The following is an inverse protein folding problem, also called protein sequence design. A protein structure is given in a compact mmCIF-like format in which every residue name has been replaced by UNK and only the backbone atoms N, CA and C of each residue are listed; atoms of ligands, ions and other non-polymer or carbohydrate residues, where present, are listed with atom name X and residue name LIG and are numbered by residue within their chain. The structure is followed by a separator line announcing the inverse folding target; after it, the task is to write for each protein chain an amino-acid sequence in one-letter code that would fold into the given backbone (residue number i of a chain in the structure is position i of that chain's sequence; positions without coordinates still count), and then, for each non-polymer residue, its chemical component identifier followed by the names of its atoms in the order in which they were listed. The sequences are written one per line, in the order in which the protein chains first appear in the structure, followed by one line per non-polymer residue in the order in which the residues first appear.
data_IF_975674891878
#
_entry.id   IF_975674891878
#
_cell.length_a   1.000
_cell.length_b   1.000
_cell.length_c   1.000
_cell.angle_alpha   90.00
_cell.angle_beta   90.00
_cell.angle_gamma   90.00
#
_symmetry.space_group_name_H-M   'P 1'
#
loop_
_entity.id
_entity.type
_entity.pdbx_description
1 polymer ?
#
# COMPACT_ATOMS: atom_id res chain seq x y z
N UNK A 1 -7.75 22.77 11.92
CA UNK A 1 -7.10 22.14 10.86
C UNK A 1 -7.82 22.00 9.59
N UNK A 2 -7.56 22.61 8.11
CA UNK A 2 -7.96 22.90 6.88
C UNK A 2 -7.15 21.05 6.63
N UNK A 3 -7.72 20.48 6.02
CA UNK A 3 -7.19 19.05 5.20
C UNK A 3 -8.21 18.35 3.97
N UNK A 4 -7.63 17.94 2.86
CA UNK A 4 -8.48 17.05 2.18
C UNK A 4 -8.04 16.17 2.08
N UNK A 5 -9.35 14.78 2.39
CA UNK A 5 -8.94 13.65 2.35
C UNK A 5 -9.11 13.12 1.63
N UNK A 6 -8.65 12.20 0.75
CA UNK A 6 -8.82 11.73 -0.79
C UNK A 6 -8.30 10.02 -0.81
N UNK A 7 -9.39 9.43 -2.04
CA UNK A 7 -8.09 7.84 -1.89
C UNK A 7 -7.27 8.67 -3.38
N UNK A 8 -5.71 7.87 -3.46
CA UNK A 8 -5.08 8.56 -4.23
C UNK A 8 -4.83 7.11 -5.13
N UNK A 9 -5.15 5.72 -4.37
CA UNK A 9 -4.46 4.54 -5.05
C UNK A 9 -5.92 3.73 -4.19
N UNK A 10 -6.62 2.89 -5.61
CA UNK A 10 -7.14 1.69 -5.48
C UNK A 10 -7.05 0.35 -6.34
N UNK A 11 -6.86 -0.60 -5.61
CA UNK A 11 -6.76 -2.09 -6.90
C UNK A 11 -7.61 -2.64 -6.01
N UNK A 12 -8.20 -3.62 -6.75
CA UNK A 12 -9.27 -4.68 -6.34
C UNK A 12 -8.63 -5.93 -6.88
N UNK A 13 -8.73 -7.39 -5.90
CA UNK A 13 -8.62 -8.17 -6.44
C UNK A 13 -9.77 -9.13 -6.69
N UNK A 14 -9.89 -9.68 -7.92
CA UNK A 14 -11.25 -9.91 -8.59
C UNK A 14 -11.18 -11.39 -8.82
N UNK A 15 -12.65 -11.86 -9.55
CA UNK A 15 -12.68 -12.78 -10.44
C UNK A 15 -13.85 -12.33 -10.72
N UNK A 16 -13.64 -13.67 -12.31
CA UNK A 16 -14.89 -13.39 -13.23
C UNK A 16 -14.99 -15.38 -13.63
N UNK A 17 -16.27 -15.32 -14.50
CA UNK A 17 -16.60 -16.99 -14.93
C UNK A 17 -15.68 -16.88 -15.62
N UNK A 18 -15.03 -16.49 -16.99
CA UNK A 18 -13.93 -16.38 -17.26
C UNK A 18 -12.59 -16.07 -17.30
N UNK A 19 -11.94 -15.13 -16.36
CA UNK A 19 -11.07 -15.09 -15.74
C UNK A 19 -10.48 -13.77 -16.80
N UNK A 20 -11.78 -13.19 -17.67
CA UNK A 20 -11.45 -11.83 -18.75
C UNK A 20 -11.88 -11.40 -18.61
N UNK A 21 -11.95 -10.03 -18.88
CA UNK A 21 -13.31 -8.95 -19.01
C UNK A 21 -13.68 -9.14 -20.60
N UNK A 22 -14.72 -9.04 -20.89
CA UNK A 22 -15.74 -8.84 -22.01
C UNK A 22 -14.94 -7.87 -22.88
N UNK A 23 -14.50 -7.81 -23.68
CA UNK A 23 -13.92 -6.69 -24.67
C UNK A 23 -15.05 -5.93 -25.99
N UNK A 24 -16.02 -6.52 -25.80
CA UNK A 24 -17.19 -6.19 -27.10
C UNK A 24 -17.83 -5.35 -26.47
N UNK A 25 -18.17 -5.04 -25.66
CA UNK A 25 -19.15 -3.85 -24.71
C UNK A 25 -18.92 -2.26 -24.98
N UNK A 26 -19.50 -1.97 -25.69
CA UNK A 26 -19.64 -0.76 -26.38
C UNK A 26 -19.11 0.62 -25.70
N UNK A 27 -19.49 0.85 -24.68
CA UNK A 27 -19.09 1.87 -23.75
C UNK A 27 -18.00 2.22 -23.00
N UNK A 28 -16.92 1.15 -23.40
CA UNK A 28 -15.63 0.78 -22.79
C UNK A 28 -14.44 1.16 -23.78
N UNK A 29 -13.69 2.01 -24.08
CA UNK A 29 -12.58 2.01 -24.79
C UNK A 29 -11.73 0.50 -24.30
N UNK A 30 -10.93 -0.13 -24.91
CA UNK A 30 -10.25 -1.09 -24.81
C UNK A 30 -8.93 -1.15 -25.27
N UNK A 31 -7.64 -0.94 -24.71
CA UNK A 31 -6.41 -0.98 -25.51
C UNK A 31 -5.41 -2.03 -24.61
N UNK A 32 -5.31 -3.32 -25.23
CA UNK A 32 -4.73 -4.27 -24.97
C UNK A 32 -3.06 -3.92 -25.02
N UNK A 33 -1.79 -3.85 -23.86
CA UNK A 33 -0.67 -3.77 -23.75
C UNK A 33 0.44 -4.96 -24.32
N UNK A 34 1.24 -4.21 -25.34
CA UNK A 34 2.08 -5.19 -25.54
C UNK A 34 2.63 -6.59 -24.80
N UNK A 35 2.49 -6.06 -23.46
CA UNK A 35 3.32 -7.11 -22.57
C UNK A 35 2.53 -6.82 -21.23
N UNK A 36 2.27 -7.95 -20.65
CA UNK A 36 1.71 -8.38 -19.42
C UNK A 36 2.48 -7.99 -17.91
N UNK A 37 1.91 -8.14 -16.99
CA UNK A 37 3.28 -8.08 -15.84
C UNK A 37 3.97 -9.35 -15.33
N UNK A 38 4.22 -8.98 -14.28
CA UNK A 38 5.28 -9.96 -13.78
C UNK A 38 3.92 -11.01 -13.03
N UNK A 39 3.01 -10.57 -13.15
CA UNK A 39 1.84 -11.45 -12.48
C UNK A 39 0.90 -12.30 -13.09
N UNK A 40 0.71 -11.44 -14.14
CA UNK A 40 -0.50 -11.67 -15.13
C UNK A 40 -0.34 -11.31 -16.47
N UNK A 41 -0.73 -12.17 -17.48
CA UNK A 41 -0.28 -12.29 -18.71
C UNK A 41 -1.09 -11.21 -19.68
N UNK A 42 -2.04 -10.40 -19.84
CA UNK A 42 -2.19 -9.48 -20.14
C UNK A 42 -2.45 -8.42 -19.06
N UNK A 43 -2.18 -6.79 -19.64
CA UNK A 43 -2.32 -6.01 -19.01
C UNK A 43 -3.59 -4.72 -20.03
N UNK A 44 -4.63 -4.22 -19.34
CA UNK A 44 -6.00 -3.71 -20.77
C UNK A 44 -5.51 -2.33 -19.85
N UNK A 45 -5.82 -1.74 -21.02
CA UNK A 45 -6.14 -0.13 -20.13
C UNK A 45 -7.58 -0.09 -20.73
N UNK A 46 -8.53 -0.12 -19.81
CA UNK A 46 -10.14 0.63 -20.18
C UNK A 46 -9.96 2.06 -19.85
N UNK A 47 -10.89 2.59 -20.82
CA UNK A 47 -10.76 4.08 -21.15
C UNK A 47 -12.75 4.50 -21.08
N UNK A 48 -12.94 5.56 -20.74
CA UNK A 48 -14.03 5.78 -20.17
C UNK A 48 -14.18 7.41 -20.88
N UNK A 49 -14.83 7.70 -22.41
CA UNK A 49 -15.18 8.75 -22.53
C UNK A 49 -14.06 9.22 -23.56
N UNK A 50 -12.79 8.42 -23.87
CA UNK A 50 -11.32 8.56 -24.33
C UNK A 50 -10.21 8.39 -23.02
N UNK A 51 -10.64 8.66 -21.59
CA UNK A 51 -9.86 9.27 -20.87
C UNK A 51 -9.72 7.70 -20.13
N UNK A 52 -8.10 7.56 -19.74
CA UNK A 52 -7.97 6.10 -18.93
C UNK A 52 -8.61 5.87 -17.90
N UNK A 53 -9.28 5.00 -17.49
CA UNK A 53 -10.23 4.89 -16.43
C UNK A 53 -9.80 4.09 -15.65
N UNK A 54 -9.70 2.33 -16.18
CA UNK A 54 -8.82 1.31 -15.54
C UNK A 54 -7.51 0.68 -16.09
N UNK A 55 -6.68 0.17 -15.40
CA UNK A 55 -5.96 -0.97 -15.86
C UNK A 55 -6.57 -2.10 -15.13
N UNK A 56 -7.01 -3.08 -16.18
CA UNK A 56 -7.29 -4.58 -15.60
C UNK A 56 -6.10 -5.37 -16.17
N UNK A 57 -5.59 -6.35 -15.31
CA UNK A 57 -4.85 -7.42 -15.08
C UNK A 57 -5.08 -8.71 -15.20
N UNK A 58 -4.75 -9.69 -16.18
CA UNK A 58 -5.92 -10.53 -16.21
C UNK A 58 -5.06 -12.00 -17.05
N UNK A 59 -5.45 -12.83 -16.61
CA UNK A 59 -4.78 -14.51 -17.06
C UNK A 59 -3.68 -14.37 -16.21
N UNK A 60 -3.98 -15.36 -14.98
CA UNK A 60 -2.79 -15.47 -13.82
C UNK A 60 -1.41 -15.86 -14.79
N UNK A 61 -0.55 -15.64 -14.32
CA UNK A 61 1.39 -16.21 -14.92
C UNK A 61 1.13 -17.72 -14.37
N UNK A 62 0.77 -17.75 -13.08
CA UNK A 62 1.30 -19.09 -12.50
C UNK A 62 0.30 -19.24 -11.29
N UNK A 63 -0.06 -21.22 -11.48
CA UNK A 63 -0.83 -21.57 -10.55
C UNK A 63 -0.88 -21.05 -9.15
N UNK A 64 0.11 -20.49 -8.29
CA UNK A 64 -0.12 -19.90 -6.96
C UNK A 64 -1.28 -18.78 -7.26
N UNK A 65 -1.24 -18.17 -8.09
CA UNK A 65 -2.46 -17.20 -8.63
C UNK A 65 -4.26 -18.06 -8.53
N UNK A 66 -5.10 -17.51 -7.64
CA UNK A 66 -6.10 -18.67 -8.26
C UNK A 66 -6.22 -18.43 -9.30
N UNK A 67 -7.00 -19.10 -9.94
CA UNK A 67 -7.42 -19.20 -11.26
C UNK A 67 -8.60 -18.37 -11.71
N UNK A 68 -8.93 -17.67 -12.45
CA UNK A 68 -9.20 -16.57 -12.86
C UNK A 68 -9.33 -15.67 -12.00
N UNK A 69 -8.66 -15.03 -11.57
CA UNK A 69 -8.39 -13.63 -11.00
C UNK A 69 -8.28 -12.42 -11.85
N UNK A 70 -8.63 -11.41 -11.62
CA UNK A 70 -8.32 -10.59 -11.99
C UNK A 70 -7.66 -9.07 -10.84
N UNK A 71 -6.51 -8.27 -11.24
CA UNK A 71 -6.40 -7.21 -10.44
C UNK A 71 -7.19 -6.19 -11.67
N UNK A 72 -7.78 -5.15 -10.94
CA UNK A 72 -8.32 -4.39 -11.33
C UNK A 72 -7.95 -2.99 -10.78
N UNK A 73 -6.98 -1.93 -11.35
CA UNK A 73 -6.43 -0.68 -10.47
C UNK A 73 -7.72 0.23 -11.35
N UNK A 74 -8.23 1.16 -10.37
CA UNK A 74 -8.54 2.83 -10.82
C UNK A 74 -7.02 3.63 -10.41
N UNK A 75 -7.58 4.25 -12.23
CA UNK A 75 -6.90 5.17 -12.63
C UNK A 75 -6.85 6.59 -11.78
N UNK A 76 -5.65 6.87 -11.75
CA UNK A 76 -5.34 7.88 -10.54
C UNK A 76 -6.64 9.55 -10.56
N UNK A 77 -6.65 9.83 -12.10
CA UNK A 77 -7.79 11.06 -12.32
C UNK A 77 -9.37 11.06 -11.97
N UNK A 78 -9.46 9.66 -11.85
CA UNK A 78 -10.13 9.19 -12.01
C UNK A 78 -11.22 8.80 -10.36
N UNK A 79 -10.02 8.54 -9.51
CA UNK A 79 -10.28 8.81 -7.61
C UNK A 79 -10.55 10.13 -7.48
N UNK A 80 -10.27 10.98 -8.20
CA UNK A 80 -10.82 12.59 -7.49
C UNK A 80 -12.40 12.40 -8.69
N UNK A 81 -12.91 12.05 -9.34
CA UNK A 81 -14.02 12.01 -10.05
C UNK A 81 -15.07 11.74 -8.86
N UNK A 82 -16.18 12.50 -8.79
CA UNK A 82 -17.68 12.28 -7.98
C UNK A 82 -18.12 11.02 -8.36
N UNK A 83 -18.13 10.36 -9.93
CA UNK A 83 -18.79 9.78 -10.13
C UNK A 83 -17.97 7.74 -10.46
N UNK A 84 -16.79 8.37 -10.03
CA UNK A 84 -16.03 7.22 -10.24
C UNK A 84 -16.51 5.83 -9.67
N UNK A 85 -17.28 5.52 -7.76
CA UNK A 85 -18.02 4.24 -7.62
C UNK A 85 -18.85 3.94 -8.47
N UNK A 86 -19.96 4.93 -9.24
CA UNK A 86 -20.83 4.60 -9.86
C UNK A 86 -20.37 3.64 -11.43
N UNK A 87 -19.18 4.62 -11.81
CA UNK A 87 -18.63 4.02 -13.27
C UNK A 87 -18.20 2.44 -13.38
N UNK A 88 -17.59 2.55 -12.07
CA UNK A 88 -16.44 1.20 -11.27
C UNK A 88 -17.41 0.17 -11.29
N UNK A 89 -18.90 0.57 -10.53
CA UNK A 89 -19.89 -0.77 -10.70
C UNK A 89 -20.56 -0.67 -11.61
N UNK A 90 -20.92 -0.07 -12.62
CA UNK A 90 -21.65 -0.53 -13.61
C UNK A 90 -20.04 -1.52 -14.64
N UNK A 91 -19.40 -1.43 -14.09
CA UNK A 91 -17.90 -1.84 -15.21
C UNK A 91 -18.14 -2.88 -14.75
N UNK A 92 -17.66 -3.20 -13.48
CA UNK A 92 -18.27 -4.44 -12.47
C UNK A 92 -19.12 -5.30 -13.14
N UNK A 93 -20.81 -4.92 -13.07
CA UNK A 93 -21.45 -5.37 -13.34
C UNK A 93 -21.83 -5.98 -14.37
N UNK A 94 -21.32 -4.98 -15.76
CA UNK A 94 -21.66 -5.37 -16.97
C UNK A 94 -20.55 -6.31 -17.64
N UNK A 95 -19.59 -6.63 -16.58
CA UNK A 95 -18.61 -7.61 -17.15
C UNK A 95 -18.45 -9.10 -16.21
N UNK A 96 -19.59 -9.18 -15.19
CA UNK A 96 -19.61 -9.92 -14.18
C UNK A 96 -18.66 -10.12 -13.29
N UNK A 97 -18.43 -9.25 -12.77
CA UNK A 97 -16.80 -9.56 -12.35
C UNK A 97 -17.28 -9.08 -10.66
N UNK A 98 -16.94 -10.23 -10.22
CA UNK A 98 -17.09 -10.13 -8.58
C UNK A 98 -15.45 -9.95 -7.82
N UNK A 99 -15.83 -8.65 -7.14
CA UNK A 99 -14.91 -8.49 -6.04
C UNK A 99 -14.51 -9.18 -4.45
N UNK A 100 -13.43 -9.82 -4.87
CA UNK A 100 -13.02 -10.83 -3.49
C UNK A 100 -12.31 -9.83 -2.16
N UNK A 101 -11.43 -8.65 -2.60
CA UNK A 101 -10.83 -8.37 -1.98
C UNK A 101 -10.22 -6.65 -2.64
N UNK A 102 -9.84 -6.09 -1.42
CA UNK A 102 -9.57 -5.11 -1.66
C UNK A 102 -7.60 -5.31 -1.52
N UNK A 103 -6.92 -5.35 -2.86
CA UNK A 103 -5.52 -5.77 -2.81
C UNK A 103 -4.43 -4.44 -2.73
N UNK A 104 -5.02 -3.09 -2.60
CA UNK A 104 -4.59 -1.80 -2.18
C UNK A 104 -4.77 -0.78 -2.04
N UNK A 105 -5.31 -0.08 -1.15
CA UNK A 105 -5.74 1.31 -0.90
C UNK A 105 -4.61 2.38 -0.18
N UNK A 106 -4.63 3.39 -0.98
CA UNK A 106 -3.31 4.48 -0.37
C UNK A 106 -4.91 5.78 -0.11
N UNK A 107 -4.82 5.95 1.48
CA UNK A 107 -5.75 7.39 1.70
C UNK A 107 -4.66 8.35 1.77
N UNK A 108 -5.30 9.54 1.66
CA UNK A 108 -4.09 10.56 1.65
C UNK A 108 -4.59 11.70 2.35
N UNK A 109 -3.94 12.74 2.94
CA UNK A 109 -4.69 13.59 3.65
C UNK A 109 -3.66 15.27 3.33
N UNK A 110 -3.97 15.75 2.71
CA UNK A 110 -3.21 17.25 1.99
C UNK A 110 -3.73 18.34 2.90
N UNK A 111 -2.52 18.73 3.48
CA UNK A 111 -2.75 20.38 4.41
C UNK A 111 -1.53 20.72 4.39
N UNK A 112 -1.65 22.00 4.66
CA UNK A 112 -0.42 23.24 4.78
C UNK A 112 0.65 22.94 6.20
N UNK A 113 -0.30 22.48 7.18
CA UNK A 113 0.21 22.44 9.04
C UNK A 113 -0.43 21.23 9.76
N UNK A 114 0.36 21.09 10.33
CA UNK A 114 -1.07 20.09 11.26
C UNK A 114 -1.46 20.94 12.20
N UNK A 115 -2.58 20.36 12.64
CA UNK A 115 -3.86 20.82 13.66
C UNK A 115 -2.55 21.91 15.15
N UNK A 116 -1.60 20.87 15.35
CA UNK A 116 -1.11 22.05 16.48
C UNK A 116 -0.43 23.53 15.84
N UNK A 117 -0.65 23.68 14.65
CA UNK A 117 0.28 24.65 13.99
C UNK A 117 1.48 24.26 13.28
N UNK A 118 2.56 23.39 13.70
CA UNK A 118 3.45 22.62 13.73
C UNK A 118 3.39 22.11 12.02
N UNK A 119 4.95 22.66 11.58
CA UNK A 119 4.95 22.58 10.10
C UNK A 119 5.12 21.31 9.77
N UNK A 120 5.11 20.56 8.34
CA UNK A 120 5.84 19.29 8.30
C UNK A 120 7.40 19.57 8.23
N UNK A 121 8.31 20.12 7.80
CA UNK A 121 9.61 21.01 8.15
C UNK A 121 10.08 20.67 9.11
N UNK A 122 9.66 20.98 10.10
CA UNK A 122 9.51 21.31 11.59
C UNK A 122 9.57 20.16 12.62
N UNK A 123 8.65 19.23 11.93
CA UNK A 123 8.14 17.62 12.50
C UNK A 123 9.48 17.00 12.30
N UNK A 124 10.14 16.93 10.51
CA UNK A 124 10.92 16.35 10.17
C UNK A 124 12.48 16.50 11.08
N UNK A 125 12.50 17.94 11.05
CA UNK A 125 14.22 18.55 11.98
C UNK A 125 13.75 17.90 13.13
N UNK A 126 12.84 18.03 14.10
CA UNK A 126 12.23 17.44 15.70
C UNK A 126 12.81 16.32 15.55
N UNK A 127 12.09 15.05 14.74
CA UNK A 127 12.42 14.01 14.59
C UNK A 127 13.57 13.75 14.54
N UNK A 128 14.41 14.11 13.61
CA UNK A 128 16.32 13.50 13.27
C UNK A 128 16.61 14.26 14.30
N UNK A 129 16.27 15.52 15.24
CA UNK A 129 17.23 16.23 16.40
C UNK A 129 16.86 15.25 17.54
N UNK A 130 16.18 14.23 17.29
CA UNK A 130 15.98 13.28 18.57
C UNK A 130 14.95 14.39 19.66
N UNK A 131 14.28 15.34 19.29
CA UNK A 131 13.36 16.29 19.75
C UNK A 131 11.95 15.42 20.49
N UNK A 132 11.78 14.77 19.30
CA UNK A 132 10.82 13.94 18.93
C UNK A 132 10.80 12.41 18.63
N UNK A 133 10.18 11.34 19.80
CA UNK A 133 10.44 10.07 19.42
C UNK A 133 9.30 9.60 19.23
N UNK A 134 9.49 8.77 17.97
CA UNK A 134 8.14 8.61 17.02
C UNK A 134 8.09 6.84 17.71
N UNK A 135 6.58 6.90 17.90
CA UNK A 135 5.78 5.93 18.81
C UNK A 135 4.87 5.03 18.16
N UNK A 136 5.22 4.65 16.70
CA UNK A 136 4.03 3.98 15.37
C UNK A 136 4.98 2.69 15.52
N UNK A 137 4.60 1.84 14.50
CA UNK A 137 5.40 0.97 14.06
C UNK A 137 6.20 1.48 12.70
N UNK A 138 7.26 0.74 13.19
CA UNK A 138 8.25 0.72 11.77
C UNK A 138 9.55 1.90 12.04
N UNK A 139 10.59 1.71 11.21
CA UNK A 139 11.26 2.23 11.13
C UNK A 139 11.35 3.57 10.32
N UNK A 140 11.64 5.12 10.69
CA UNK A 140 11.08 5.84 10.01
C UNK A 140 12.81 6.37 9.47
N UNK A 141 12.33 6.66 7.92
CA UNK A 141 13.61 7.20 7.06
C UNK A 141 13.04 8.86 6.39
N UNK A 142 14.21 9.51 6.75
CA UNK A 142 14.17 11.33 5.94
C UNK A 142 14.29 10.95 4.37
N UNK A 143 13.93 11.84 3.91
CA UNK A 143 14.05 11.93 2.29
C UNK A 143 14.23 13.75 2.54
N UNK A 144 15.54 14.04 1.60
CA UNK A 144 15.91 15.39 1.33
C UNK A 144 16.78 15.48 -0.27
N UNK A 145 16.12 16.59 -0.37
CA UNK A 145 17.36 16.50 -2.16
C UNK A 145 18.33 17.82 -1.58
N UNK A 146 19.39 17.50 -2.26
CA UNK A 146 20.90 18.74 -2.26
C UNK A 146 20.37 20.01 -3.04
N UNK A 147 20.44 21.08 -2.51
CA UNK A 147 20.86 22.24 -3.83
C UNK A 147 21.63 23.06 -3.33
N UNK A 148 22.56 23.71 -3.99
CA UNK A 148 23.88 24.25 -4.18
C UNK A 148 23.10 25.88 -4.40
N UNK A 149 22.96 27.29 -3.71
CA UNK A 149 23.30 28.63 -3.75
C UNK A 149 24.69 29.03 -3.28
N UNK A 150 24.65 29.73 -4.89
CA UNK A 150 25.89 30.85 -5.25
C UNK A 150 25.63 32.00 -4.26
N UNK A 151 26.18 32.02 -3.25
CA UNK A 151 26.27 33.21 -2.47
C UNK A 151 27.60 33.84 -2.16
N UNK A 152 27.68 34.71 -3.23
CA UNK A 152 28.98 35.99 -3.93
C UNK A 152 30.06 35.13 -4.54
N UNK A 153 31.14 34.59 -4.54
CA UNK A 153 32.08 33.45 -4.52
C UNK A 153 32.64 32.54 -4.03
N UNK A 154 31.57 32.03 -2.97
CA UNK A 154 30.73 30.92 -2.81
C UNK A 154 29.79 30.13 -2.91
N UNK A 155 29.80 29.19 -2.89
CA UNK A 155 28.81 27.94 -2.97
C UNK A 155 28.55 27.24 -1.66
N UNK A 156 27.27 27.38 -1.45
CA UNK A 156 26.47 26.93 -0.39
C UNK A 156 25.81 25.90 -0.17
N UNK A 157 25.83 24.93 0.15
CA UNK A 157 24.99 23.66 -0.05
C UNK A 157 23.94 23.59 0.89
N UNK A 158 22.98 23.44 0.71
CA UNK A 158 21.36 23.48 1.75
C UNK A 158 20.93 21.81 1.55
N UNK A 159 20.71 21.64 2.61
CA UNK A 159 19.44 20.37 2.64
C UNK A 159 17.92 20.70 2.30
N UNK A 160 17.20 20.31 1.70
CA UNK A 160 15.68 20.27 1.50
C UNK A 160 14.81 19.10 2.25
N UNK A 161 14.54 18.84 2.58
CA UNK A 161 13.80 17.81 3.22
C UNK A 161 12.48 17.67 3.05
N UNK A 162 11.90 16.84 1.69
CA UNK A 162 10.98 16.43 0.99
C UNK A 162 9.98 14.97 1.67
N UNK A 163 10.73 14.63 3.03
CA UNK A 163 9.53 13.48 3.01
C UNK A 163 10.11 13.21 4.33
N UNK A 164 8.97 12.23 5.28
CA UNK A 164 9.38 11.23 6.24
C UNK A 164 8.69 9.73 6.05
N UNK A 165 8.59 8.79 5.98
CA UNK A 165 8.44 7.58 5.50
C UNK A 165 8.47 6.53 7.32
N UNK A 166 6.99 6.18 7.62
CA UNK A 166 7.38 4.80 8.65
C UNK A 166 7.12 3.36 7.73
N UNK A 167 7.68 2.56 8.12
CA UNK A 167 7.08 1.19 7.23
C UNK A 167 7.99 1.20 6.07
N UNK A 168 8.52 -0.43 5.53
CA UNK A 168 8.82 -0.91 4.76
C UNK A 168 7.55 -1.09 3.26
N UNK A 169 8.16 -1.04 2.20
CA UNK A 169 7.64 -1.90 1.02
C UNK A 169 7.17 -3.31 0.97
N UNK A 170 7.29 -3.85 2.23
CA UNK A 170 6.56 -5.56 2.16
C UNK A 170 5.78 -5.11 3.69
N UNK A 171 5.40 -4.04 3.87
CA UNK A 171 4.25 -3.75 5.58
C UNK A 171 3.26 -3.73 5.39
N UNK A 172 2.38 -4.52 5.76
CA UNK A 172 0.82 -4.67 5.76
C UNK A 172 0.22 -3.20 5.44
N UNK A 173 0.89 -2.29 6.17
CA UNK A 173 0.60 -0.36 6.26
C UNK A 173 1.84 0.33 5.61
N UNK A 174 1.93 1.24 5.44
CA UNK A 174 2.91 2.55 5.61
C UNK A 174 2.03 3.59 5.73
N UNK A 175 3.16 4.36 6.52
CA UNK A 175 2.64 6.07 6.27
C UNK A 175 3.92 6.62 5.86
N UNK A 176 3.55 7.97 4.47
CA UNK A 176 4.50 8.50 4.32
C UNK A 176 4.27 10.21 4.24
N UNK A 177 4.94 10.79 4.54
CA UNK A 177 4.90 12.02 4.62
C UNK A 177 5.59 13.20 3.97
N UNK A 178 5.11 14.01 2.94
CA UNK A 178 6.02 14.31 1.70
C UNK A 178 5.75 16.02 1.44
N UNK A 179 5.67 16.46 0.56
CA UNK A 179 5.45 17.98 0.10
C UNK A 179 5.26 17.34 -1.36
N UNK A 180 3.84 17.30 -1.70
CA UNK A 180 2.93 17.34 -2.69
C UNK A 180 3.20 18.07 -3.51
N UNK A 181 3.56 19.52 -3.04
CA UNK A 181 3.58 20.69 -4.33
C UNK A 181 4.52 20.49 -5.23
N UNK A 182 5.68 20.13 -4.04
CA UNK A 182 7.29 19.76 -4.89
C UNK A 182 6.96 18.67 -5.98
N UNK A 183 6.25 17.40 -5.13
CA UNK A 183 6.23 16.71 -6.34
C UNK A 183 5.46 17.27 -7.89
N UNK A 184 4.49 17.38 -7.60
CA UNK A 184 3.78 18.06 -8.87
C UNK A 184 4.24 18.92 -9.62
N UNK A 185 5.23 20.03 -9.34
CA UNK A 185 6.07 20.65 -9.95
C UNK A 185 7.46 20.29 -10.44
N UNK A 186 7.59 19.17 -10.45
CA UNK A 186 8.49 18.03 -10.68
C UNK A 186 8.88 16.62 -11.40
N UNK A 187 7.41 16.41 -11.27
CA UNK A 187 7.37 14.64 -11.74
C UNK A 187 6.40 14.90 -12.72
N UNK A 188 4.81 15.16 -12.09
CA UNK A 188 3.92 15.85 -12.98
C UNK A 188 2.75 15.95 -12.82
N UNK A 189 2.61 17.20 -13.43
CA UNK A 189 1.06 17.89 -12.42
C UNK A 189 -0.25 17.02 -13.23
N UNK A 190 -0.63 17.18 -12.13
CA UNK A 190 -2.41 16.78 -11.63
C UNK A 190 -3.24 18.08 -11.48
N UNK A 191 -3.82 18.33 -12.51
CA UNK A 191 -4.59 19.29 -12.10
C UNK A 191 -6.08 19.32 -11.51
N UNK A 192 -6.39 18.15 -11.58
CA UNK A 192 -7.46 17.74 -10.61
C UNK A 192 -6.99 17.55 -8.71
N UNK A 193 -5.70 17.74 -9.08
CA UNK A 193 -5.30 17.62 -7.37
C UNK A 193 -5.58 18.77 -6.97
N UNK A 194 -5.33 19.99 -7.88
CA UNK A 194 -4.88 21.39 -7.24
C UNK A 194 -6.42 21.93 -7.02
N UNK A 195 -7.57 21.41 -8.21
CA UNK A 195 -8.43 21.39 -7.88
C UNK A 195 -9.24 21.24 -6.58
N UNK A 196 -9.04 20.05 -5.68
CA UNK A 196 -9.39 19.35 -5.06
C UNK A 196 -8.71 20.33 -3.62
N UNK A 197 -7.67 21.01 -3.69
CA UNK A 197 -6.77 21.95 -2.68
C UNK A 197 -7.48 23.01 -2.60
N UNK A 198 -7.96 24.34 -3.73
CA UNK A 198 -9.03 24.77 -4.17
C UNK A 198 -9.99 24.90 -3.38
N UNK A 199 -11.26 23.58 -3.75
CA UNK A 199 -12.49 23.36 -3.07
C UNK A 199 -12.05 23.03 -1.59
N UNK A 200 -11.20 22.44 -1.20
CA UNK A 200 -10.80 22.08 0.32
C UNK A 200 -10.36 23.90 1.43
N UNK A 201 -10.04 24.51 -0.01
CA UNK A 201 -9.26 25.87 0.87
C UNK A 201 -8.02 25.79 1.65
N UNK A 202 -7.03 24.90 0.88
CA UNK A 202 -5.97 24.59 0.94
C UNK A 202 -4.86 25.79 -0.10
N UNK A 203 -3.91 26.35 0.80
CA UNK A 203 -3.52 27.43 -0.30
C UNK A 203 -1.99 26.21 -0.66
N UNK A 204 -1.70 26.44 -2.01
CA UNK A 204 0.02 25.99 -2.86
C UNK A 204 -0.13 27.61 -3.50
N UNK A 205 1.47 28.11 -2.87
CA UNK A 205 1.91 29.44 -3.68
C UNK A 205 3.55 29.09 -3.01
N UNK A 206 4.33 29.95 -3.86
CA UNK A 206 5.58 29.87 -3.74
C UNK A 206 5.96 29.82 -2.28
N UNK A 207 5.47 30.67 -1.50
CA UNK A 207 5.72 30.50 -0.38
C UNK A 207 4.86 29.45 1.26
N UNK A 208 3.65 29.24 0.29
CA UNK A 208 3.04 27.79 1.23
C UNK A 208 2.33 26.42 0.37
N UNK A 209 3.48 25.72 0.70
CA UNK A 209 3.11 24.25 0.31
C UNK A 209 2.40 23.31 0.75
N UNK A 210 1.30 22.50 -0.01
CA UNK A 210 1.19 21.79 0.01
C UNK A 210 1.51 20.47 1.00
N UNK A 211 1.33 19.50 1.47
CA UNK A 211 2.12 18.44 2.44
C UNK A 211 1.03 17.44 2.38
N UNK A 212 1.19 16.14 1.99
CA UNK A 212 0.43 15.03 1.56
C UNK A 212 0.99 13.79 2.77
N UNK A 213 0.32 13.56 3.72
CA UNK A 213 0.54 12.51 4.37
C UNK A 213 -0.60 11.12 3.72
N UNK A 214 0.20 10.47 3.36
CA UNK A 214 -0.58 9.12 2.49
C UNK A 214 0.00 7.66 3.49
N UNK A 215 -1.51 7.15 3.36
CA UNK A 215 -1.28 6.00 4.21
C UNK A 215 -1.82 4.77 3.19
N UNK A 216 -0.73 4.09 2.75
CA UNK A 216 -0.87 3.02 1.87
C UNK A 216 -1.22 1.77 2.83
N UNK A 217 -2.11 0.83 2.62
CA UNK A 217 -3.03 -0.40 3.30
C UNK A 217 -2.54 -1.20 2.14
N UNK A 218 -2.00 -2.39 2.26
CA UNK A 218 -2.42 -3.66 1.46
C UNK A 218 -2.93 -4.39 2.00
N UNK A 219 -3.20 -5.66 1.38
CA UNK A 219 -4.59 -6.36 1.92
C UNK A 219 -4.41 -7.20 2.93
N UNK A 220 -3.08 -7.50 3.34
CA UNK A 220 -2.95 -7.90 4.59
C UNK A 220 -3.08 -6.74 6.12
N UNK A 221 -2.98 -5.85 5.50
CA UNK A 221 -3.60 -4.78 6.32
C UNK A 221 -4.98 -4.21 6.58
N UNK A 222 -5.54 -4.59 5.54
CA UNK A 222 -7.38 -4.69 5.56
C UNK A 222 -8.34 -5.18 6.25
N UNK A 223 -8.09 -6.07 7.15
CA UNK A 223 -8.41 -6.17 8.25
C UNK A 223 -7.90 -6.63 9.24
N UNK A 224 -8.39 -6.01 10.84
CA UNK A 224 -7.75 -5.95 11.74
C UNK A 224 -8.76 -5.98 12.97
N UNK A 225 -8.28 -6.11 14.37
CA UNK A 225 -9.21 -6.18 15.16
C UNK A 225 -9.42 -4.92 16.10
N UNK A 226 -10.34 -4.20 16.66
CA UNK A 226 -10.47 -3.27 17.51
C UNK A 226 -10.30 -3.70 18.96
N UNK A 227 -9.18 -3.35 19.52
CA UNK A 227 -8.84 -3.88 20.93
C UNK A 227 -9.99 -2.86 21.83
N UNK A 228 -10.84 -2.09 21.62
CA UNK A 228 -11.84 -1.55 22.30
C UNK A 228 -13.15 -2.17 22.53
N UNK A 229 -13.65 -3.02 21.37
CA UNK A 229 -14.87 -3.36 21.16
C UNK A 229 -14.39 -5.06 20.99
N UNK A 230 -13.25 -5.48 20.80
CA UNK A 230 -12.82 -7.09 20.37
C UNK A 230 -13.36 -7.31 18.99
N UNK A 231 -13.69 -6.41 18.27
CA UNK A 231 -14.69 -6.71 17.15
C UNK A 231 -13.47 -6.97 15.57
N UNK A 232 -13.79 -7.91 15.09
CA UNK A 232 -13.50 -7.56 13.67
C UNK A 232 -13.23 -6.63 12.51
N UNK A 233 -13.01 -5.64 12.11
CA UNK A 233 -13.34 -4.74 11.18
C UNK A 233 -12.32 -4.70 10.30
N UNK A 234 -13.11 -5.11 8.82
CA UNK A 234 -12.76 -5.18 7.21
C UNK A 234 -12.70 -3.82 6.73
N UNK A 235 -11.73 -3.73 6.21
CA UNK A 235 -12.13 -2.55 5.07
C UNK A 235 -12.48 -3.10 3.55
N UNK A 236 -13.69 -3.26 3.49
CA UNK A 236 -14.19 -2.91 2.37
C UNK A 236 -14.68 -2.50 1.29
N UNK A 237 -14.65 -2.37 -0.41
CA UNK A 237 -14.93 -1.53 -0.98
C UNK A 237 -16.49 -0.55 -0.57
N UNK A 238 -17.45 -1.39 0.00
CA UNK A 238 -18.58 0.00 0.76
C UNK A 238 -18.01 0.93 1.65
N UNK A 239 -16.89 0.46 2.09
CA UNK A 239 -16.82 1.34 3.59
C UNK A 239 -15.63 2.73 2.86
N UNK A 240 -15.37 2.22 1.89
CA UNK A 240 -14.20 3.52 0.71
C UNK A 240 -15.22 4.30 0.10
N UNK A 241 -16.77 3.89 -0.10
CA UNK A 241 -18.24 4.66 -0.65
C UNK A 241 -17.81 6.05 0.40
N UNK A 242 -17.68 5.68 1.50
CA UNK A 242 -18.34 6.74 2.81
C UNK A 242 -17.05 7.68 2.84
N UNK A 243 -17.43 9.06 3.37
CA UNK A 243 -15.96 9.76 3.30
C UNK A 243 -15.43 9.72 5.11
N UNK A 244 -16.99 9.55 6.27
CA UNK A 244 -16.33 9.27 7.59
C UNK A 244 -15.81 7.81 7.66
N UNK A 245 -16.20 6.93 6.98
CA UNK A 245 -15.49 5.63 7.18
C UNK A 245 -14.09 5.48 6.73
N UNK A 246 -13.64 6.38 5.28
CA UNK A 246 -12.03 7.08 5.00
C UNK A 246 -11.58 7.80 6.01
N UNK A 247 -11.93 8.44 6.51
CA UNK A 247 -11.91 9.47 7.86
C UNK A 247 -10.98 8.93 8.77
N UNK A 248 -12.51 8.02 9.48
CA UNK A 248 -11.87 6.71 10.54
C UNK A 248 -10.23 5.54 10.10
N UNK A 249 -10.41 4.91 8.88
CA UNK A 249 -9.68 4.37 8.64
C UNK A 249 -8.51 5.25 8.53
N UNK A 250 -8.38 6.45 7.61
CA UNK A 250 -7.10 7.34 7.59
C UNK A 250 -6.24 7.34 8.79
N UNK A 251 -7.09 7.51 9.88
CA UNK A 251 -7.13 8.29 11.58
C UNK A 251 -6.47 6.80 12.33
N UNK A 252 -6.92 5.69 11.93
CA UNK A 252 -7.19 4.83 12.47
C UNK A 252 -5.52 3.78 12.33
N UNK A 253 -4.94 4.26 11.01
CA UNK A 253 -3.35 3.82 10.87
C UNK A 253 -2.73 4.85 10.34
N UNK A 254 -3.24 5.85 11.06
CA UNK A 254 -2.31 7.40 10.88
C UNK A 254 -1.69 7.65 12.38
N UNK A 255 -2.44 7.02 13.10
CA UNK A 255 -2.30 7.01 15.08
C UNK A 255 -1.82 5.77 15.03
N UNK A 256 -1.20 4.57 14.50
CA UNK A 256 -0.31 3.45 14.21
C UNK A 256 0.31 3.47 13.80
N UNK A 257 0.81 4.07 12.58
CA UNK A 257 2.05 4.45 12.30
C UNK A 257 2.87 5.66 12.17
N UNK A 258 2.08 7.02 12.26
CA UNK A 258 2.57 7.95 12.25
C UNK A 258 2.13 8.96 13.30
N UNK A 259 2.82 8.78 14.84
CA UNK A 259 2.55 8.90 16.03
C UNK A 259 4.00 9.21 16.53
N UNK A 260 3.98 10.77 17.09
CA UNK A 260 5.33 10.82 18.37
C UNK A 260 4.56 11.50 19.58
N UNK A 261 5.96 11.44 20.54
CA UNK A 261 6.13 11.86 21.59
C UNK A 261 6.78 12.99 21.73
N UNK A 262 7.28 13.66 22.72
CA UNK A 262 8.32 15.02 23.23
C UNK A 262 8.91 13.79 23.52
N UNK A 263 10.15 13.66 23.11
CA UNK A 263 11.61 12.95 23.80
C UNK A 263 12.17 13.80 25.19
N UNK A 264 12.37 12.81 26.49
CA UNK A 264 12.44 13.76 27.09
C UNK A 264 13.49 12.30 28.10
N UNK A 265 14.49 12.69 28.73
CA UNK A 265 15.35 11.72 29.58
C UNK A 265 14.12 11.05 30.73
N UNK A 266 14.92 10.19 30.73
CA UNK A 266 13.61 9.46 32.11
C UNK A 266 12.50 8.79 31.57
N UNK A 267 12.12 8.83 30.26
CA UNK A 267 11.20 8.05 29.99
C UNK A 267 10.87 6.30 29.94
N UNK A 268 9.91 5.67 31.18
CA UNK A 268 10.66 4.11 31.11
C UNK A 268 9.01 3.08 30.04
N UNK A 269 8.05 4.12 30.13
CA UNK A 269 6.92 4.15 29.68
C UNK A 269 6.46 4.80 28.08
N UNK A 270 6.63 4.78 27.11
CA UNK A 270 6.42 5.29 26.31
C UNK A 270 4.53 5.71 25.79
N UNK A 271 4.18 4.54 26.35
CA UNK A 271 2.69 4.51 26.11
C UNK A 271 1.58 5.31 27.02
N UNK A 272 2.83 5.80 28.04
CA UNK A 272 1.90 6.74 28.60
C UNK A 272 2.02 8.12 28.88
N UNK A 273 2.70 8.54 27.77
CA UNK A 273 3.40 9.89 27.12
C UNK A 273 2.34 10.21 26.46
N UNK A 274 1.88 11.81 26.52
CA UNK A 274 1.16 12.22 25.60
C UNK A 274 1.86 12.44 24.47
N UNK A 275 0.73 11.83 23.39
CA UNK A 275 0.86 12.37 22.02
C UNK A 275 0.72 13.42 21.39
N UNK A 276 1.21 13.92 20.72
CA UNK A 276 1.67 15.30 20.06
C UNK A 276 0.42 15.01 18.75
N UNK A 277 -0.39 15.95 19.18
CA UNK A 277 -2.10 16.17 18.39
C UNK A 277 -1.71 16.34 17.29
N UNK A 278 -1.41 15.50 15.78
CA UNK A 278 -1.20 16.12 14.33
C UNK A 278 -2.48 16.26 13.51
N UNK A 279 -3.02 15.76 13.93
CA UNK A 279 -4.74 15.77 13.29
C UNK A 279 -6.02 16.21 14.42
N UNK A 280 -6.69 16.76 13.68
CA UNK A 280 -8.00 16.98 14.92
C UNK A 280 -8.33 15.30 15.39
N UNK A 281 -9.23 15.31 16.65
CA UNK A 281 -9.48 14.10 17.05
C UNK A 281 -10.65 13.59 16.64
N UNK A 282 -10.47 13.03 15.32
CA UNK A 282 -11.40 12.19 14.07
C UNK A 282 -11.78 11.12 15.23
N UNK A 283 -12.75 10.20 14.70
CA UNK A 283 -13.29 9.25 15.01
C UNK A 283 -11.81 8.05 14.54
N UNK A 284 -11.45 7.07 15.21
CA UNK A 284 -10.23 6.08 15.05
C UNK A 284 -10.88 5.23 16.03
N UNK A 285 -9.95 3.80 15.30
CA UNK A 285 -10.32 2.78 16.05
C UNK A 285 -8.82 2.18 16.89
N UNK A 286 -8.88 1.21 17.71
CA UNK A 286 -7.30 0.83 18.22
C UNK A 286 -7.01 -0.29 17.84
N UNK A 287 -6.34 0.00 16.70
CA UNK A 287 -6.26 -1.50 15.84
C UNK A 287 -4.82 -2.26 16.37
N UNK A 288 -5.25 -3.21 16.37
CA UNK A 288 -4.40 -4.37 16.61
C UNK A 288 -4.37 -5.36 15.34
N UNK A 289 -3.46 -5.86 15.10
CA UNK A 289 -3.35 -6.57 13.81
C UNK A 289 -3.71 -8.19 14.42
N UNK A 290 -4.76 -8.87 13.52
CA UNK A 290 -5.32 -10.14 13.49
C UNK A 290 -4.29 -11.00 14.04
N UNK A 291 -4.17 -11.98 14.61
CA UNK A 291 -2.94 -13.03 15.13
C UNK A 291 -3.18 -14.09 13.73
N UNK A 292 -2.11 -13.51 12.75
CA UNK A 292 -2.82 -15.13 11.61
C UNK A 292 -3.05 -16.37 12.46
N UNK A 293 -4.13 -17.42 12.54
CA UNK A 293 -4.23 -18.13 12.86
C UNK A 293 -3.48 -19.84 12.14
N UNK A 294 -2.72 -18.92 11.05
CA UNK A 294 -1.51 -19.71 10.86
C UNK A 294 -0.41 -20.35 11.64
N UNK A 295 -0.55 -20.93 12.78
CA UNK A 295 0.55 -21.30 13.64
C UNK A 295 1.79 -21.60 12.93
N UNK A 296 2.43 -21.16 11.93
CA UNK A 296 3.47 -21.69 11.11
C UNK A 296 4.43 -20.59 11.08
N UNK A 297 5.85 -20.87 11.70
CA UNK A 297 6.96 -20.08 11.55
C UNK A 297 6.60 -19.16 10.64
N UNK A 298 7.09 -17.82 10.26
CA UNK A 298 7.40 -16.57 9.23
C UNK A 298 8.31 -17.39 8.01
N UNK A 299 9.48 -17.75 8.44
CA UNK A 299 10.72 -18.28 8.38
C UNK A 299 10.42 -19.82 7.24
N UNK A 300 9.39 -20.39 8.29
CA UNK A 300 9.07 -21.85 7.61
C UNK A 300 8.24 -21.77 5.84
N UNK A 301 7.29 -20.83 5.71
CA UNK A 301 6.39 -20.52 5.02
C UNK A 301 7.67 -20.13 4.05
N UNK A 302 8.37 -18.64 4.12
CA UNK A 302 9.23 -18.35 3.47
C UNK A 302 10.52 -19.02 3.21
N UNK A 303 10.61 -20.16 3.28
CA UNK A 303 11.82 -21.49 3.22
C UNK A 303 10.72 -22.49 2.41
N UNK A 304 9.67 -22.98 2.46
CA UNK A 304 8.62 -23.49 1.84
C UNK A 304 8.15 -22.90 0.72
N UNK A 305 7.92 -21.65 0.46
CA UNK A 305 8.12 -20.67 -0.63
C UNK A 305 9.27 -20.72 -1.91
N UNK A 306 10.27 -20.61 -1.27
CA UNK A 306 11.27 -20.55 -2.10
C UNK A 306 11.95 -22.47 -2.19
N UNK A 307 11.34 -23.04 -1.43
CA UNK A 307 11.82 -24.36 -2.15
C UNK A 307 10.82 -24.51 -3.62
N UNK A 308 9.89 -24.26 -3.21
CA UNK A 308 8.60 -24.46 -4.47
C UNK A 308 8.99 -23.47 -5.83
N UNK A 309 9.84 -22.58 -5.47
CA UNK A 309 10.08 -21.59 -6.44
C UNK A 309 10.96 -22.16 -7.32
N UNK A 310 11.99 -22.49 -6.69
CA UNK A 310 13.33 -23.84 -7.02
C UNK A 310 12.66 -25.09 -7.95
N UNK A 311 11.51 -25.50 -7.04
CA UNK A 311 11.59 -26.65 -8.00
C UNK A 311 9.90 -26.51 -9.23
N UNK A 312 9.25 -25.12 -9.23
CA UNK A 312 8.73 -24.80 -10.32
C UNK A 312 10.22 -24.71 -11.64
N UNK A 313 11.08 -23.41 -10.65
CA UNK A 313 12.32 -23.08 -11.83
C UNK A 313 12.95 -24.66 -12.72
N UNK A 314 13.04 -25.64 -12.21
CA UNK A 314 13.87 -26.84 -12.47
C UNK A 314 12.75 -27.16 -13.34
N UNK A 315 11.89 -27.40 -13.21
CA UNK A 315 10.61 -28.28 -14.15
C UNK A 315 10.35 -27.23 -15.70
N UNK A 316 10.46 -26.09 -15.43
CA UNK A 316 10.48 -25.07 -16.18
C UNK A 316 11.43 -24.95 -17.69
N UNK A 317 12.51 -25.83 -17.24
CA UNK A 317 13.64 -26.05 -18.49
C UNK A 317 13.66 -27.73 -18.96
N UNK A 318 12.47 -28.42 -19.21
CA UNK A 318 12.61 -29.72 -19.19
C UNK A 318 13.31 -30.53 -18.53
N UNK A 319 13.58 -30.75 -18.00
CA UNK A 319 14.97 -31.64 -17.08
C UNK A 319 14.36 -32.43 -16.30
N UNK A 320 13.26 -32.17 -15.56
CA UNK A 320 12.66 -32.72 -14.41
C UNK A 320 11.37 -33.00 -14.22
N UNK A 321 11.26 -34.35 -14.84
CA UNK A 321 9.68 -34.80 -14.57
C UNK A 321 9.81 -35.64 -13.36
N UNK A 322 10.76 -35.76 -12.70
CA UNK A 322 10.87 -36.78 -11.79
C UNK A 322 10.85 -35.32 -10.10
N UNK A 323 10.01 -36.42 -9.66
CA UNK A 323 9.35 -35.90 -8.44
C UNK A 323 10.60 -36.08 -7.03
N UNK A 324 11.45 -36.68 -7.08
CA UNK A 324 12.60 -37.23 -7.08
C UNK A 324 13.62 -36.38 -6.64
N UNK A 325 14.03 -35.30 -7.56
CA UNK A 325 15.22 -34.84 -8.16
C UNK A 325 14.77 -33.36 -7.06
N UNK A 326 13.33 -33.13 -7.18
CA UNK A 326 12.93 -32.03 -6.35
C UNK A 326 13.30 -32.21 -4.99
N UNK A 327 13.00 -33.14 -4.49
CA UNK A 327 12.70 -33.99 -3.09
C UNK A 327 14.22 -33.70 -2.52
N UNK A 328 15.05 -34.30 -3.32
CA UNK A 328 16.61 -34.25 -2.94
C UNK A 328 17.20 -33.33 -3.41
N UNK A 329 16.86 -32.43 -4.16
CA UNK A 329 17.72 -30.73 -3.39
C UNK A 329 17.29 -30.30 -2.58
N UNK A 330 15.52 -30.15 -2.23
CA UNK A 330 15.32 -29.76 -0.90
C UNK A 330 15.70 -30.61 0.38
N UNK A 331 16.63 -32.13 0.09
CA UNK A 331 17.01 -32.33 1.30
C UNK A 331 18.55 -31.55 1.31
N UNK A 332 19.31 -31.75 0.21
CA UNK A 332 20.43 -31.43 0.25
C UNK A 332 20.89 -29.69 0.99
N UNK A 333 19.52 -28.94 0.27
CA UNK A 333 19.30 -27.37 1.45
C UNK A 333 19.34 -27.90 2.30
N UNK A 334 18.61 -28.41 2.99
CA UNK A 334 18.24 -28.67 4.34
C UNK A 334 19.56 -29.24 4.97
N UNK A 335 19.87 -29.98 4.73
CA UNK A 335 21.40 -30.42 5.09
C UNK A 335 22.39 -29.02 5.22
N UNK A 336 22.78 -28.61 4.19
CA UNK A 336 23.65 -27.57 4.34
C UNK A 336 22.88 -26.52 4.96
N UNK A 337 21.61 -26.15 4.75
CA UNK A 337 21.18 -24.96 6.61
C UNK A 337 21.08 -25.26 7.58
N UNK A 338 21.05 -27.03 7.75
CA UNK A 338 21.04 -27.17 9.64
C UNK A 338 19.79 -27.52 9.58
N UNK A 339 18.71 -27.49 8.66
CA UNK A 339 17.70 -27.87 8.73
C UNK A 339 16.94 -28.92 8.29
N UNK A 340 17.91 -29.93 8.18
CA UNK A 340 16.91 -31.70 8.51
C UNK A 340 16.46 -31.96 8.81
N UNK A 341 15.80 -31.61 9.79
CA UNK A 341 15.23 -32.57 11.33
C UNK A 341 14.07 -31.70 11.12
N UNK A 342 14.24 -30.60 11.01
CA UNK A 342 12.61 -29.48 10.57
C UNK A 342 12.20 -30.14 9.21
N UNK A 343 12.76 -30.33 7.94
CA UNK A 343 12.71 -31.04 6.85
C UNK A 343 11.77 -32.18 6.77
N UNK A 344 12.27 -33.02 8.03
CA UNK A 344 11.60 -34.42 8.31
C UNK A 344 9.97 -34.15 9.05
N UNK A 345 10.08 -33.75 9.80
CA UNK A 345 9.16 -33.28 10.77
C UNK A 345 8.05 -32.65 10.09
N UNK A 346 8.24 -32.22 8.81
CA UNK A 346 6.83 -31.44 7.81
C UNK A 346 6.60 -32.59 6.77
N UNK A 347 7.39 -33.77 6.74
CA UNK A 347 7.03 -34.66 5.14
C UNK A 347 5.83 -34.79 4.75
N UNK A 348 4.72 -34.80 6.00
CA UNK A 348 3.48 -34.39 5.82
C UNK A 348 2.84 -33.69 4.97
N UNK A 349 3.30 -32.35 5.24
CA UNK A 349 3.29 -31.09 3.80
C UNK A 349 3.77 -31.42 1.90
N UNK A 350 4.58 -32.25 2.10
CA UNK A 350 4.79 -33.02 0.75
C UNK A 350 4.23 -33.89 -0.01
N UNK A 351 3.52 -34.60 0.87
CA UNK A 351 2.53 -35.37 0.45
C UNK A 351 1.36 -35.38 0.17
N UNK A 352 0.71 -34.08 0.61
CA UNK A 352 -0.48 -33.41 0.34
C UNK A 352 -0.93 -33.03 -1.43
N UNK A 353 -1.51 -33.45 -1.64
CA UNK A 353 -2.01 -33.21 -3.54
C UNK A 353 -2.63 -31.99 -3.99
N UNK A 354 -1.33 -30.68 -3.94
CA UNK A 354 -1.82 -29.93 -4.76
C UNK A 354 -2.05 -29.86 -6.33
N UNK A 355 -2.71 -31.03 -6.65
CA UNK A 355 -3.14 -30.77 -8.11
C UNK A 355 -4.55 -31.63 -8.29
N UNK A 356 -5.16 -30.96 -8.46
CA UNK A 356 -6.69 -30.80 -8.87
C UNK A 356 -6.80 -29.61 -9.46
#
# INVERSE_FOLDING_TARGET
MIYALSIDWLALFCTSESGRINQYQHYWGYKLHAHGTRQYQELITVTLHGEDFLEVQQIPCSSILQPRSLIIKVCNRFLYSRGMWYCLNSFLDAHKIQVLNISRVDICADFNKFHNGLHPITLIKQFLSSELRHIGRGIGNAHFNHFAKKEGKYSKSYLNYTGLNFGSNESAARAYLYNKSFELLTVKDKPYIRQLWKESGLTDTKDVNVWRLEISIKSKGMAFKDKDTGEKYQIDKEKLTDTCEIATIFHTFARSLFSFIKNREGITNVTREPRIQLFNGEPYLNRCVLESVSGGNRTERILIKQLWQMSDTYRGNEIVEDEGIAKMVAVKLASATGLTNWLIKKRDLWDTPTRK
#
